data_IF_353878841681
#
_entry.id   IF_353878841681
#
_cell.length_a   1.000
_cell.length_b   1.000
_cell.length_c   1.000
_cell.angle_alpha   90.00
_cell.angle_beta   90.00
_cell.angle_gamma   90.00
#
_symmetry.space_group_name_H-M   'P 1'
#
loop_
_entity.id
_entity.type
_entity.pdbx_description
1 polymer ?
#
# COMPACT_ATOMS: atom_id res chain seq x y z
N UNK A 1 24.67 -12.87 -49.96
CA UNK A 1 24.64 -13.92 -48.51
C UNK A 1 23.88 -12.98 -47.98
N UNK A 2 22.38 -13.60 -47.81
CA UNK A 2 21.24 -13.21 -47.16
C UNK A 2 21.21 -13.92 -45.97
N UNK A 3 22.22 -13.80 -45.05
CA UNK A 3 21.56 -14.27 -43.42
C UNK A 3 20.22 -14.05 -43.02
N UNK A 4 19.60 -15.35 -43.02
CA UNK A 4 17.97 -15.70 -42.93
C UNK A 4 18.00 -14.97 -41.29
N UNK A 5 17.31 -13.71 -41.34
CA UNK A 5 17.19 -12.82 -39.84
C UNK A 5 16.69 -13.66 -39.53
N UNK A 6 16.76 -13.97 -37.89
CA UNK A 6 17.14 -15.28 -36.60
C UNK A 6 15.74 -14.99 -36.64
N UNK A 7 14.94 -16.05 -36.99
CA UNK A 7 13.23 -15.94 -37.03
C UNK A 7 12.74 -16.08 -35.56
N UNK A 8 14.29 -16.79 -34.87
CA UNK A 8 14.15 -17.10 -33.07
C UNK A 8 14.15 -16.01 -32.11
N UNK A 9 14.92 -14.71 -32.85
CA UNK A 9 14.93 -13.50 -32.17
C UNK A 9 13.44 -12.46 -32.23
N UNK A 10 12.75 -12.73 -33.32
CA UNK A 10 11.54 -12.33 -33.37
C UNK A 10 10.19 -12.95 -32.30
N UNK A 11 10.54 -14.06 -32.31
CA UNK A 11 9.61 -14.81 -31.24
C UNK A 11 10.01 -14.81 -29.50
N UNK A 12 11.65 -14.34 -29.56
CA UNK A 12 12.15 -13.92 -28.18
C UNK A 12 11.41 -12.70 -27.73
N UNK A 13 11.55 -12.07 -28.86
CA UNK A 13 11.10 -10.37 -28.85
C UNK A 13 9.53 -10.25 -28.37
N UNK A 14 8.56 -10.92 -29.14
CA UNK A 14 7.06 -11.55 -29.08
C UNK A 14 6.73 -11.50 -27.62
N UNK A 15 7.32 -12.50 -27.23
CA UNK A 15 7.48 -13.44 -25.73
C UNK A 15 7.32 -12.69 -24.85
N UNK A 16 8.61 -11.97 -25.01
CA UNK A 16 8.96 -11.04 -24.12
C UNK A 16 7.82 -9.46 -23.47
N UNK A 17 7.60 -9.07 -24.99
CA UNK A 17 6.43 -8.25 -24.75
C UNK A 17 5.26 -8.61 -24.25
N UNK A 18 4.88 -10.08 -24.38
CA UNK A 18 3.21 -10.90 -23.95
C UNK A 18 3.67 -10.77 -22.31
N UNK A 19 4.48 -11.07 -22.10
CA UNK A 19 4.95 -11.34 -20.53
C UNK A 19 4.71 -10.10 -19.88
N UNK A 20 5.91 -8.62 -20.69
CA UNK A 20 5.45 -7.73 -19.84
C UNK A 20 4.03 -6.95 -19.67
N UNK A 21 3.03 -7.43 -21.12
CA UNK A 21 2.02 -6.94 -20.78
C UNK A 21 1.36 -7.70 -19.41
N UNK A 22 1.61 -9.07 -19.14
CA UNK A 22 0.70 -9.55 -18.03
C UNK A 22 1.69 -9.19 -16.73
N UNK A 23 2.15 -9.02 -16.77
CA UNK A 23 3.13 -8.72 -15.65
C UNK A 23 2.86 -7.33 -15.11
N UNK A 24 2.36 -6.30 -16.05
CA UNK A 24 1.81 -5.04 -15.54
C UNK A 24 0.50 -5.01 -15.53
N UNK A 25 -0.69 -5.70 -16.07
CA UNK A 25 -1.59 -6.46 -15.26
C UNK A 25 -2.01 -7.02 -14.23
N UNK A 26 -0.78 -7.32 -13.47
CA UNK A 26 -0.66 -8.04 -12.42
C UNK A 26 0.13 -7.19 -11.26
N UNK A 27 1.25 -6.52 -11.58
CA UNK A 27 1.60 -5.47 -10.85
C UNK A 27 0.88 -4.11 -10.31
N UNK A 28 0.70 -3.35 -11.29
CA UNK A 28 -0.35 -2.23 -10.99
C UNK A 28 -1.33 -2.51 -9.60
N UNK A 29 -2.10 -3.36 -9.97
CA UNK A 29 -3.03 -3.67 -8.80
C UNK A 29 -2.76 -4.13 -7.67
N UNK A 30 -1.70 -5.21 -7.66
CA UNK A 30 -0.83 -5.61 -6.50
C UNK A 30 0.09 -4.04 -5.66
N UNK A 31 0.24 -3.57 -6.36
CA UNK A 31 1.05 -2.19 -5.72
C UNK A 31 -0.37 -1.11 -5.28
N UNK A 32 -1.19 -0.73 -5.71
CA UNK A 32 -2.25 0.26 -5.82
C UNK A 32 -2.69 -0.69 -3.79
N UNK A 33 -3.00 -1.85 -4.26
CA UNK A 33 -3.50 -2.56 -2.86
C UNK A 33 -2.68 -2.37 -1.88
N UNK A 34 -1.41 -2.58 -1.94
CA UNK A 34 -0.28 -2.41 -1.00
C UNK A 34 -0.55 -0.84 -0.13
N UNK A 35 -0.85 0.38 -1.06
CA UNK A 35 -0.76 1.90 -0.92
C UNK A 35 -2.12 1.78 0.13
N UNK A 36 -3.30 1.49 -0.37
CA UNK A 36 -4.42 1.22 -0.26
C UNK A 36 -4.86 0.73 1.14
N UNK A 37 -3.94 -0.38 1.71
CA UNK A 37 -4.21 -1.20 3.08
C UNK A 37 -2.91 -0.46 3.99
N UNK A 38 -2.01 0.20 3.50
CA UNK A 38 -1.20 1.36 4.67
C UNK A 38 -2.31 2.58 5.00
N UNK A 39 -2.55 3.35 3.86
CA UNK A 39 -3.51 4.44 4.24
C UNK A 39 -5.15 3.79 4.59
N UNK A 40 -5.30 2.56 4.95
CA UNK A 40 -6.54 2.42 5.55
C UNK A 40 -6.10 1.81 7.15
N UNK A 41 -5.34 1.11 7.33
CA UNK A 41 -4.15 0.94 9.04
C UNK A 41 -4.03 2.61 9.24
N UNK A 42 -3.32 3.19 8.53
CA UNK A 42 -3.22 4.59 9.32
C UNK A 42 -4.41 5.37 9.45
N UNK A 43 -5.31 5.26 9.13
CA UNK A 43 -6.85 6.01 9.06
C UNK A 43 -7.61 5.69 10.02
N UNK A 44 -7.58 4.50 10.22
CA UNK A 44 -8.13 3.46 11.70
C UNK A 44 -7.20 3.98 12.97
N UNK A 45 -5.98 3.57 12.62
CA UNK A 45 -5.29 4.03 13.59
C UNK A 45 -5.36 5.15 14.59
N UNK A 46 -4.91 6.76 13.41
CA UNK A 46 -5.41 8.06 13.89
C UNK A 46 -6.59 8.64 13.70
N UNK A 47 -7.86 8.06 13.26
CA UNK A 47 -9.34 8.88 13.49
C UNK A 47 -10.05 7.38 13.96
N UNK A 48 -9.87 6.38 13.98
CA UNK A 48 -10.66 5.66 14.94
C UNK A 48 -10.35 5.35 16.24
N UNK A 49 -9.15 4.57 16.31
CA UNK A 49 -8.63 4.44 17.80
C UNK A 49 -8.14 5.43 18.41
N UNK A 50 -7.56 6.44 17.99
CA UNK A 50 -7.09 7.44 19.03
C UNK A 50 -8.52 8.04 19.46
N UNK A 51 -9.53 8.59 18.67
CA UNK A 51 -11.03 9.35 18.92
C UNK A 51 -11.20 8.51 19.67
N UNK A 52 -11.56 7.29 19.62
CA UNK A 52 -11.98 6.24 20.23
C UNK A 52 -11.25 5.92 22.03
N UNK A 53 -9.83 5.88 22.22
CA UNK A 53 -9.67 6.33 22.98
C UNK A 53 -9.40 7.49 24.29
N UNK A 54 -9.52 8.71 23.26
CA UNK A 54 -9.44 9.76 23.57
C UNK A 54 -11.08 10.24 24.88
N UNK A 55 -11.72 9.44 23.95
CA UNK A 55 -13.36 9.56 24.37
C UNK A 55 -13.53 8.98 25.42
N UNK A 56 -12.85 7.48 25.48
CA UNK A 56 -13.18 6.37 26.66
C UNK A 56 -11.98 7.18 27.88
N UNK A 57 -10.75 7.75 27.49
CA UNK A 57 -10.41 8.43 29.11
C UNK A 57 -10.52 9.69 29.17
N UNK A 58 -11.84 10.51 28.22
CA UNK A 58 -12.41 11.36 28.89
C UNK A 58 -13.70 10.52 29.39
N UNK A 59 -14.76 9.71 29.49
CA UNK A 59 -15.49 9.43 30.50
C UNK A 59 -15.09 8.29 31.75
N UNK A 60 -13.49 7.69 31.72
CA UNK A 60 -13.13 7.19 32.72
C UNK A 60 -12.70 8.55 33.56
N UNK A 61 -12.38 9.48 33.30
CA UNK A 61 -11.65 10.52 34.05
C UNK A 61 -12.51 11.30 34.28
N UNK A 62 -14.09 11.65 34.01
CA UNK A 62 -15.60 12.38 34.31
C UNK A 62 -15.76 11.36 35.86
N UNK A 63 -15.79 9.74 35.59
CA UNK A 63 -16.48 9.09 36.47
C UNK A 63 -15.61 9.34 38.03
N UNK A 64 -14.17 8.93 37.47
CA UNK A 64 -13.54 9.46 38.91
C UNK A 64 -13.53 10.43 39.53
N UNK A 65 -13.29 11.57 39.12
CA UNK A 65 -14.39 12.71 39.49
C UNK A 65 -15.30 12.76 39.81
N UNK A 66 -16.18 12.21 39.69
CA UNK A 66 -17.73 11.63 40.51
C UNK A 66 -17.10 10.63 41.52
N UNK A 67 -16.91 10.10 41.13
CA UNK A 67 -16.37 8.72 42.86
C UNK A 67 -15.30 9.50 43.58
N UNK A 68 -14.72 10.76 43.17
CA UNK A 68 -13.72 11.10 44.28
C UNK A 68 -14.54 12.34 45.17
N UNK A 69 -15.72 13.08 44.02
CA UNK A 69 -16.56 14.12 45.19
C UNK A 69 -17.42 13.07 45.79
N UNK A 70 -17.97 12.24 45.43
CA UNK A 70 -18.74 11.31 46.41
C UNK A 70 -18.07 10.95 47.68
N UNK A 71 -17.11 10.37 47.67
CA UNK A 71 -15.87 10.03 48.89
C UNK A 71 -16.18 11.09 49.62
N UNK A 72 -15.48 12.15 49.03
CA UNK A 72 -15.33 13.47 49.93
C UNK A 72 -16.14 13.83 50.63
N UNK A 73 -17.77 13.95 49.68
CA UNK A 73 -18.83 14.27 50.55
C UNK A 73 -19.32 13.21 51.63
N UNK A 74 -18.97 12.08 51.07
CA UNK A 74 -19.52 11.04 52.47
C UNK A 74 -18.18 11.47 53.53
N UNK A 75 -17.24 11.40 53.42
CA UNK A 75 -16.09 12.16 54.64
C UNK A 75 -16.52 13.18 55.60
N UNK A 76 -17.15 13.78 54.68
CA UNK A 76 -17.70 15.68 55.50
C UNK A 76 -19.15 15.08 56.29
N UNK A 77 -19.81 14.14 55.82
CA UNK A 77 -20.92 13.79 56.58
C UNK A 77 -20.50 13.31 57.92
N UNK A 78 -20.68 13.35 58.79
CA UNK A 78 -21.10 13.01 60.19
C UNK A 78 -21.50 11.72 60.06
N UNK A 79 -22.58 11.74 59.22
CA UNK A 79 -23.70 10.82 59.39
C UNK A 79 -23.51 9.09 58.63
N UNK A 80 -22.46 9.20 57.92
CA UNK A 80 -21.35 7.81 56.82
C UNK A 80 -20.25 7.62 57.32
N UNK A 81 -19.84 6.54 57.82
CA UNK A 81 -18.91 5.81 57.94
C UNK A 81 -18.63 5.60 56.40
N UNK A 82 -17.10 6.37 56.16
CA UNK A 82 -16.51 6.44 54.94
C UNK A 82 -16.59 5.23 54.28
N UNK A 83 -17.33 4.22 53.55
CA UNK A 83 -17.41 2.78 53.45
C UNK A 83 -16.02 2.30 52.66
N UNK A 84 -15.16 1.33 53.26
CA UNK A 84 -14.66 0.76 52.11
C UNK A 84 -14.33 0.46 50.87
N UNK A 85 -16.13 0.31 50.37
CA UNK A 85 -16.61 0.37 49.18
C UNK A 85 -16.40 1.38 48.29
N UNK A 86 -16.66 2.63 48.71
CA UNK A 86 -15.94 3.86 47.97
C UNK A 86 -14.88 4.24 47.68
N UNK A 87 -14.02 3.93 48.95
CA UNK A 87 -12.21 3.85 48.45
C UNK A 87 -11.91 2.93 47.30
N UNK A 88 -12.59 1.84 47.30
CA UNK A 88 -12.40 0.57 46.55
C UNK A 88 -12.87 1.12 44.85
N UNK A 89 -13.97 1.85 44.67
CA UNK A 89 -14.45 2.20 43.82
C UNK A 89 -13.67 3.46 43.14
N UNK A 90 -13.33 4.13 43.99
CA UNK A 90 -12.03 5.08 43.43
C UNK A 90 -10.77 4.67 42.97
N UNK A 91 -10.21 3.69 43.63
CA UNK A 91 -8.75 3.04 43.83
C UNK A 91 -9.36 1.99 42.21
N UNK A 92 -10.88 1.80 41.81
CA UNK A 92 -10.97 0.49 40.78
C UNK A 92 -10.80 2.04 39.02
N UNK A 93 -11.47 3.25 39.41
CA UNK A 93 -11.61 3.62 38.62
C UNK A 93 -10.19 4.60 38.20
N UNK A 94 -9.14 4.86 38.97
CA UNK A 94 -7.82 5.41 38.88
C UNK A 94 -7.37 4.32 38.08
N UNK A 95 -7.43 3.11 38.14
CA UNK A 95 -6.47 2.32 37.51
C UNK A 95 -7.01 1.78 36.05
N UNK A 96 -8.01 1.81 35.74
CA UNK A 96 -9.11 2.34 34.49
C UNK A 96 -9.01 3.28 33.99
N UNK A 97 -8.27 4.46 34.40
CA UNK A 97 -7.44 5.87 33.53
C UNK A 97 -6.06 5.17 33.05
N UNK A 98 -5.90 5.07 34.50
CA UNK A 98 -3.82 4.71 33.47
C UNK A 98 -3.87 3.48 32.62
N UNK A 99 -5.07 2.53 32.77
CA UNK A 99 -5.05 1.64 31.69
C UNK A 99 -5.34 2.23 30.24
N UNK A 100 -6.42 3.15 30.19
CA UNK A 100 -6.80 4.10 29.33
C UNK A 100 -5.59 5.15 28.52
N UNK A 101 -4.59 5.32 29.48
CA UNK A 101 -3.65 6.67 29.27
C UNK A 101 -2.81 5.57 28.42
N UNK A 102 -2.27 4.05 28.93
CA UNK A 102 -1.44 3.32 28.46
C UNK A 102 -1.83 2.86 27.24
N UNK A 103 -3.41 3.05 27.24
CA UNK A 103 -3.75 2.36 25.81
C UNK A 103 -3.38 3.27 24.30
N UNK A 104 -3.83 4.89 25.01
CA UNK A 104 -3.73 5.60 24.25
C UNK A 104 -2.27 6.54 23.93
N UNK A 105 -1.73 6.24 24.43
CA UNK A 105 -0.02 6.30 24.78
C UNK A 105 0.82 5.35 23.73
N UNK A 106 0.18 4.31 23.61
CA UNK A 106 0.49 2.82 22.67
C UNK A 106 0.06 2.65 21.49
N UNK A 107 -1.21 3.59 21.22
CA UNK A 107 -1.81 3.90 20.02
C UNK A 107 -1.02 4.80 19.33
N UNK A 108 -0.36 5.91 20.30
CA UNK A 108 0.23 6.71 19.63
C UNK A 108 1.60 6.56 19.16
N UNK A 109 2.46 5.68 19.96
CA UNK A 109 3.46 5.08 19.55
C UNK A 109 3.56 4.39 18.22
N UNK A 110 2.19 3.25 18.09
CA UNK A 110 2.29 2.88 16.72
C UNK A 110 1.54 3.23 15.72
N UNK A 111 0.88 4.84 15.67
CA UNK A 111 0.86 5.76 14.57
C UNK A 111 2.21 6.29 14.24
N UNK A 112 3.43 6.63 15.18
CA UNK A 112 4.60 7.00 14.57
C UNK A 112 5.21 5.99 14.07
N UNK A 113 5.27 4.85 14.56
CA UNK A 113 6.03 3.74 14.22
C UNK A 113 5.19 2.61 12.61
N UNK A 114 4.27 3.20 12.50
CA UNK A 114 3.67 3.04 11.32
C UNK A 114 4.22 4.17 10.01
N UNK A 115 4.27 5.26 10.51
CA UNK A 115 4.19 6.28 9.48
C UNK A 115 6.17 5.90 9.02
N UNK A 116 6.45 6.04 9.94
CA UNK A 116 8.24 5.84 10.28
C UNK A 116 8.75 4.46 8.98
N UNK A 117 7.83 3.32 9.60
CA UNK A 117 8.21 2.07 8.40
C UNK A 117 7.57 2.39 6.97
N UNK A 118 6.49 3.09 7.16
CA UNK A 118 5.80 3.12 5.59
C UNK A 118 5.90 4.15 4.75
N UNK A 119 6.95 5.24 5.57
CA UNK A 119 7.18 6.12 4.50
C UNK A 119 7.82 5.60 3.07
N UNK A 120 8.80 5.01 3.66
CA UNK A 120 10.35 5.09 2.56
C UNK A 120 9.61 3.76 1.79
N UNK A 121 8.66 2.89 2.17
CA UNK A 121 8.74 2.17 1.01
C UNK A 121 7.22 2.66 0.24
N UNK A 122 6.25 3.46 0.99
CA UNK A 122 5.19 3.98 -0.14
C UNK A 122 6.08 4.75 -1.04
N UNK A 123 6.69 5.68 -0.78
CA UNK A 123 7.47 6.33 -1.68
C UNK A 123 8.28 5.69 -2.85
N UNK A 124 8.77 3.90 -2.39
CA UNK A 124 9.65 3.40 -3.94
C UNK A 124 8.07 2.90 -4.35
N UNK A 125 7.27 2.36 -3.60
CA UNK A 125 6.21 1.89 -4.27
C UNK A 125 5.13 2.71 -5.46
N UNK A 126 5.26 4.34 -5.10
CA UNK A 126 4.89 5.15 -5.79
C UNK A 126 5.79 5.43 -6.99
N UNK A 127 7.13 5.36 -6.70
CA UNK A 127 8.29 5.25 -7.92
C UNK A 127 7.59 4.02 -8.93
N UNK A 128 7.73 2.96 -8.29
CA UNK A 128 7.62 1.83 -8.85
C UNK A 128 5.82 1.38 -9.73
N UNK A 129 4.70 2.93 -9.36
CA UNK A 129 3.63 2.44 -10.13
C UNK A 129 4.27 3.39 -11.26
N UNK A 130 4.73 4.75 -11.08
CA UNK A 130 5.24 5.43 -12.20
C UNK A 130 5.78 5.35 -13.37
N UNK A 131 6.97 4.50 -13.01
CA UNK A 131 7.74 3.35 -13.93
C UNK A 131 6.37 2.60 -14.47
N UNK A 132 5.42 1.68 -13.94
CA UNK A 132 4.28 0.90 -14.56
C UNK A 132 3.48 1.74 -15.17
N UNK A 133 3.12 2.86 -14.65
CA UNK A 133 2.02 3.49 -15.76
C UNK A 133 2.49 4.00 -17.12
N UNK A 134 4.09 4.98 -16.64
CA UNK A 134 4.83 5.38 -17.90
C UNK A 134 5.66 4.89 -18.81
N UNK A 135 6.26 4.07 -18.20
CA UNK A 135 7.57 3.82 -18.83
C UNK A 135 7.30 2.30 -19.68
N UNK A 136 6.83 1.31 -18.78
CA UNK A 136 6.70 -0.12 -19.09
C UNK A 136 5.36 0.21 -20.41
N UNK A 137 4.49 0.78 -20.68
CA UNK A 137 3.80 0.80 -21.94
C UNK A 137 4.58 1.54 -23.02
N UNK A 138 5.35 2.32 -22.89
CA UNK A 138 6.20 2.66 -24.04
C UNK A 138 6.86 1.74 -24.13
N UNK A 139 8.05 0.73 -23.51
CA UNK A 139 8.51 -0.47 -23.98
C UNK A 139 7.59 -1.14 -24.35
N UNK A 140 6.30 -1.45 -24.44
CA UNK A 140 6.02 -2.46 -25.04
C UNK A 140 5.28 -2.37 -26.23
N UNK A 141 5.40 -0.71 -26.58
CA UNK A 141 5.60 -0.25 -28.02
C UNK A 141 6.36 -0.20 -28.80
N UNK A 142 7.66 -0.02 -28.09
CA UNK A 142 8.58 0.03 -28.72
C UNK A 142 9.08 -1.37 -29.10
N UNK A 143 8.63 -2.59 -28.82
CA UNK A 143 9.04 -3.84 -28.55
C UNK A 143 8.05 -4.24 -30.03
N UNK A 144 7.15 -3.89 -29.86
CA UNK A 144 5.81 -4.24 -30.97
C UNK A 144 5.96 -3.52 -32.17
N UNK A 145 7.13 -2.50 -32.10
CA UNK A 145 7.46 -1.56 -33.24
C UNK A 145 8.36 -2.45 -34.02
N UNK A 146 9.24 -2.80 -32.91
CA UNK A 146 10.63 -3.72 -33.64
C UNK A 146 10.45 -5.36 -34.13
N UNK A 147 9.75 -5.68 -33.34
CA UNK A 147 8.38 -6.99 -34.70
C UNK A 147 7.95 -6.93 -35.64
N UNK A 148 7.28 -5.68 -35.50
CA UNK A 148 7.17 -5.26 -37.08
C UNK A 148 7.77 -4.97 -38.04
N UNK A 149 8.74 -4.46 -37.64
CA UNK A 149 10.00 -3.55 -38.61
C UNK A 149 10.86 -5.16 -38.67
N UNK A 150 11.40 -5.91 -37.80
CA UNK A 150 11.78 -7.43 -38.25
C UNK A 150 11.21 -7.71 -39.10
N UNK A 151 9.65 -8.07 -39.06
CA UNK A 151 8.62 -9.00 -40.15
C UNK A 151 8.91 -8.25 -41.35
N UNK A 152 9.07 -7.06 -41.70
CA UNK A 152 9.01 -6.21 -43.06
C UNK A 152 10.19 -6.55 -43.83
N UNK A 153 11.68 -7.07 -43.09
CA UNK A 153 12.79 -7.32 -43.40
C UNK A 153 12.30 -9.20 -44.08
N UNK A 154 11.59 -9.77 -43.11
CA UNK A 154 11.55 -11.24 -43.83
C UNK A 154 10.83 -11.66 -44.10
N UNK A 155 9.82 -10.24 -45.16
CA UNK A 155 9.12 -10.66 -46.63
C UNK A 155 9.72 -11.01 -48.01
N UNK A 156 9.18 -11.33 -48.78
CA UNK A 156 9.62 -12.61 -50.00
C UNK A 156 10.32 -11.32 -50.64
N UNK A 157 11.67 -11.66 -51.17
CA UNK A 157 12.27 -11.13 -52.26
C UNK A 157 11.73 -11.05 -53.61
N UNK A 158 12.15 -9.55 -54.45
CA UNK A 158 11.19 -10.07 -55.52
C UNK A 158 11.42 -10.82 -56.31
N UNK A 159 10.75 -11.41 -57.31
CA UNK A 159 11.19 -12.10 -58.37
C UNK A 159 11.64 -11.40 -59.19
N UNK A 160 12.74 -12.35 -59.13
CA UNK A 160 14.20 -12.29 -59.78
C UNK A 160 13.64 -11.96 -61.48
N UNK A 161 14.14 -10.71 -62.13
CA UNK A 161 13.63 -10.51 -63.50
C UNK A 161 14.60 -12.16 -64.13
N UNK A 162 13.75 -12.74 -64.53
CA UNK A 162 14.34 -13.64 -66.04
C UNK A 162 14.92 -13.01 -66.98
N UNK A 163 16.29 -12.94 -66.97
CA UNK A 163 17.61 -12.90 -68.33
C UNK A 163 16.71 -13.51 -69.65
N UNK A 164 16.53 -12.35 -70.36
CA UNK A 164 16.14 -12.88 -71.73
C UNK A 164 17.20 -13.86 -72.38
N UNK A 165 16.75 -15.35 -72.94
CA UNK A 165 17.53 -16.04 -73.73
C UNK A 165 18.60 -15.66 -74.36
N UNK A 166 20.10 -16.10 -74.25
CA UNK A 166 20.90 -15.82 -75.40
C UNK A 166 20.22 -15.88 -77.00
N UNK A 167 20.14 -15.19 -78.05
CA UNK A 167 20.22 -15.77 -79.40
C UNK A 167 21.36 -15.98 -79.71
N UNK A 168 21.86 -17.35 -79.89
CA UNK A 168 22.62 -17.61 -80.84
C UNK A 168 22.25 -17.61 -82.25
N UNK A 169 22.90 -16.95 -83.32
CA UNK A 169 23.26 -17.25 -84.63
C UNK A 169 24.27 -15.86 -84.99
#
# INVERSE_FOLDING_TARGET
MAQQAQVRSVEAIENFRAALIVFLGQARPAIEEIGAEVARTKGWLQQDRRRFWDNELKSRRRKLEEAQQELLNARLSEFQETTSLQVMAVNRLQRSVREGEEKLATVKRWDRELENRSAPMLKQAEQFQTLLMMEIPKAIAALGQMVKTLESYAGPAPPEASKPPEKTS
#
